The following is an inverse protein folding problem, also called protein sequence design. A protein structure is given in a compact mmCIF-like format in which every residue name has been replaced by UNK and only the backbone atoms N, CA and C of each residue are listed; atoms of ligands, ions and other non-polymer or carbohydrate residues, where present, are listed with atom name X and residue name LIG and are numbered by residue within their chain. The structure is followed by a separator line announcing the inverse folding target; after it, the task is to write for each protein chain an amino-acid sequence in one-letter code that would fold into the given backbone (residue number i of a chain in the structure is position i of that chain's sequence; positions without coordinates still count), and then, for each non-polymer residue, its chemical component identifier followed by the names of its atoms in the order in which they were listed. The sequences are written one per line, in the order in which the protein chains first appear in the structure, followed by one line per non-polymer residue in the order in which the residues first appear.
data_IF_124314722962
#
_entry.id   IF_124314722962
#
_cell.length_a   1.000
_cell.length_b   1.000
_cell.length_c   1.000
_cell.angle_alpha   90.00
_cell.angle_beta   90.00
_cell.angle_gamma   90.00
#
_symmetry.space_group_name_H-M   'P 1'
#
loop_
_entity.id
_entity.type
_entity.pdbx_description
1 polymer ?
#
# COMPACT_ATOMS: atom_id res chain seq x y z
N UNK A 1 -16.28 -17.06 -6.54
CA UNK A 1 -16.38 -15.89 -7.66
C UNK A 1 -18.10 -15.24 -7.15
N UNK A 2 -19.17 -15.79 -7.01
CA UNK A 2 -20.49 -15.44 -6.60
C UNK A 2 -20.83 -14.93 -5.54
N UNK A 3 -19.69 -15.14 -4.42
CA UNK A 3 -20.22 -14.18 -2.95
C UNK A 3 -19.04 -12.73 -3.33
N UNK A 4 -17.71 -12.81 -3.81
CA UNK A 4 -17.13 -11.20 -4.29
C UNK A 4 -17.63 -10.50 -5.08
N UNK A 5 -18.58 -11.25 -6.08
CA UNK A 5 -19.60 -10.15 -7.18
C UNK A 5 -21.18 -9.76 -6.37
N UNK A 6 -22.04 -10.95 -5.79
CA UNK A 6 -22.81 -10.25 -4.57
C UNK A 6 -22.66 -9.22 -3.61
N UNK A 7 -20.84 -9.25 -3.16
CA UNK A 7 -20.98 -8.31 -2.27
C UNK A 7 -20.18 -6.74 -3.13
N UNK A 8 -19.74 -7.37 -3.84
CA UNK A 8 -19.59 -5.74 -4.57
C UNK A 8 -20.57 -5.22 -5.43
N UNK A 9 -21.31 -5.91 -5.59
CA UNK A 9 -22.70 -5.54 -6.38
C UNK A 9 -23.55 -4.38 -5.27
N UNK A 10 -23.39 -5.68 -3.58
CA UNK A 10 -23.90 -4.56 -2.91
C UNK A 10 -23.10 -3.03 -1.63
N UNK A 11 -21.91 -3.40 -1.97
CA UNK A 11 -20.95 -2.54 -0.78
C UNK A 11 -19.80 -2.09 -2.11
N UNK A 12 -19.74 -2.04 -3.39
CA UNK A 12 -18.61 -1.65 -3.88
C UNK A 12 -18.61 -0.24 -4.27
N UNK A 13 -19.78 0.09 -4.65
CA UNK A 13 -19.92 2.10 -4.74
C UNK A 13 -19.88 2.43 -3.38
N UNK A 14 -19.18 2.04 -2.04
CA UNK A 14 -19.07 2.49 -0.82
C UNK A 14 -17.21 2.08 -0.97
N UNK A 15 -16.93 1.37 -1.25
CA UNK A 15 -15.12 0.33 -1.24
C UNK A 15 -14.35 1.26 -2.39
N UNK A 16 -15.25 2.23 -3.48
CA UNK A 16 -14.47 1.98 -4.04
C UNK A 16 -13.61 1.22 -5.51
N UNK A 17 -13.94 -0.28 -4.86
CA UNK A 17 -13.51 -1.38 -5.64
C UNK A 17 -14.34 -1.37 -7.21
N UNK A 18 -13.74 -1.87 -8.50
CA UNK A 18 -14.53 -1.87 -9.66
C UNK A 18 -14.30 -3.61 -9.73
N UNK A 19 -15.33 -3.89 -10.44
CA UNK A 19 -15.03 -5.51 -10.67
C UNK A 19 -13.63 -5.85 -11.43
N UNK A 20 -13.00 -5.05 -12.25
CA UNK A 20 -11.31 -5.10 -12.98
C UNK A 20 -10.78 -5.31 -11.82
N UNK A 21 -10.77 -4.88 -10.76
CA UNK A 21 -9.37 -4.98 -9.84
C UNK A 21 -9.08 -6.20 -8.92
N UNK A 22 -10.77 -6.65 -8.62
CA UNK A 22 -10.98 -7.79 -8.16
C UNK A 22 -10.46 -9.00 -9.32
N UNK A 23 -10.93 -8.91 -10.56
CA UNK A 23 -9.90 -9.51 -11.70
C UNK A 23 -8.80 -9.98 -11.60
N UNK A 24 -8.24 -8.44 -11.48
CA UNK A 24 -6.82 -8.26 -11.44
C UNK A 24 -6.45 -9.14 -10.11
N UNK A 25 -6.65 -9.00 -9.29
CA UNK A 25 -6.40 -9.87 -7.86
C UNK A 25 -6.28 -11.27 -7.97
N UNK A 26 -7.37 -11.80 -8.80
CA UNK A 26 -7.46 -12.83 -8.97
C UNK A 26 -6.18 -13.34 -10.41
N UNK A 27 -5.92 -12.77 -11.50
CA UNK A 27 -4.95 -12.90 -12.10
C UNK A 27 -3.10 -13.12 -11.68
N UNK A 28 -3.21 -11.79 -10.40
CA UNK A 28 -1.97 -11.86 -9.87
C UNK A 28 -1.46 -13.03 -9.12
N UNK A 29 -2.52 -13.43 -8.22
CA UNK A 29 -2.17 -14.11 -7.52
C UNK A 29 -2.79 -16.18 -8.29
N UNK A 30 -3.11 -15.98 -9.68
CA UNK A 30 -3.18 -17.31 -10.44
C UNK A 30 -1.61 -17.34 -11.00
N UNK A 31 -0.77 -16.10 -11.47
CA UNK A 31 0.01 -16.42 -12.17
C UNK A 31 1.41 -16.34 -10.85
N UNK A 32 1.24 -15.83 -9.90
CA UNK A 32 2.24 -15.82 -9.07
C UNK A 32 2.23 -16.47 -7.74
N UNK A 33 1.12 -17.40 -7.47
CA UNK A 33 0.34 -18.23 -6.25
C UNK A 33 0.71 -17.34 -4.77
N UNK A 34 0.56 -18.33 -3.67
CA UNK A 34 0.44 -17.52 -2.50
C UNK A 34 2.28 -17.15 -2.46
N UNK A 35 3.48 -17.49 -3.36
CA UNK A 35 4.61 -16.75 -3.08
C UNK A 35 4.94 -14.97 -3.05
N UNK A 36 3.50 -14.41 -4.05
CA UNK A 36 3.36 -13.18 -4.00
C UNK A 36 3.27 -11.97 -2.35
N UNK A 37 2.66 -13.06 -1.80
CA UNK A 37 2.04 -12.43 -0.15
C UNK A 37 3.82 -12.18 0.26
N UNK A 38 4.46 -13.20 0.57
CA UNK A 38 6.01 -13.08 0.85
C UNK A 38 6.65 -11.76 0.28
N UNK A 39 6.81 -11.79 -1.08
CA UNK A 39 7.36 -10.51 -1.04
C UNK A 39 6.93 -9.30 -1.74
N UNK A 40 5.69 -8.90 -2.00
CA UNK A 40 4.94 -7.78 -1.57
C UNK A 40 5.51 -7.54 0.10
N UNK A 41 5.43 -8.34 1.36
CA UNK A 41 5.61 -7.43 2.55
C UNK A 41 6.90 -7.26 2.41
N UNK A 42 8.26 -7.59 1.49
CA UNK A 42 9.56 -7.27 1.85
C UNK A 42 9.18 -5.78 0.98
N UNK A 43 8.39 -5.48 0.42
CA UNK A 43 8.04 -3.85 -0.10
C UNK A 43 6.98 -3.13 0.44
N UNK A 44 7.67 -1.82 0.95
CA UNK A 44 6.66 -0.93 2.24
C UNK A 44 5.37 -0.80 1.77
N UNK A 45 5.03 -0.17 0.51
CA UNK A 45 4.09 0.28 -0.15
C UNK A 45 3.16 -0.32 -0.53
N UNK A 46 3.85 -1.79 -1.12
CA UNK A 46 3.32 -3.13 -1.20
C UNK A 46 2.57 -4.20 -0.63
N UNK A 47 3.17 -3.96 0.85
CA UNK A 47 2.54 -4.37 2.32
C UNK A 47 1.09 -4.30 2.90
N UNK A 48 1.40 -2.79 2.51
CA UNK A 48 -0.46 -2.23 2.69
C UNK A 48 -1.40 -2.95 1.89
N UNK A 49 -1.25 -2.96 0.67
CA UNK A 49 -2.21 -3.04 -0.92
C UNK A 49 -2.46 -5.00 -0.44
N UNK A 50 -1.50 -5.72 0.02
CA UNK A 50 -1.40 -6.78 -0.22
C UNK A 50 -2.37 -7.84 0.46
N UNK A 51 -2.96 -7.36 1.45
CA UNK A 51 -3.92 -8.00 2.32
C UNK A 51 -5.44 -8.36 1.53
N UNK A 52 -5.88 -6.81 0.74
CA UNK A 52 -6.65 -6.71 0.36
C UNK A 52 -6.85 -7.85 -1.50
N UNK A 53 -6.01 -7.87 -2.43
CA UNK A 53 -6.34 -9.16 -3.38
C UNK A 53 -5.81 -10.37 -2.40
N UNK A 54 -4.84 -10.51 -1.65
CA UNK A 54 -5.07 -11.78 -0.97
C UNK A 54 -6.46 -12.26 -0.21
N UNK A 55 -7.20 -11.67 0.32
CA UNK A 55 -8.66 -11.51 0.36
C UNK A 55 -9.47 -11.88 -0.56
N UNK A 56 -9.30 -11.46 -1.65
CA UNK A 56 -10.05 -11.73 -2.76
C UNK A 56 -9.96 -12.81 -2.98
N UNK A 57 -8.71 -12.94 -3.56
CA UNK A 57 -8.57 -14.51 -4.54
C UNK A 57 -8.40 -15.79 -3.27
N UNK A 58 -8.94 -15.61 -2.21
CA UNK A 58 -9.43 -17.04 -0.90
C UNK A 58 -8.57 -17.48 -0.86
N UNK A 59 -6.82 -16.88 -0.48
CA UNK A 59 -5.90 -17.98 -0.19
C UNK A 59 -6.24 -18.81 1.20
N UNK A 60 -5.81 -19.81 1.17
CA UNK A 60 -5.91 -20.15 2.85
C UNK A 60 -5.26 -19.33 3.89
N UNK A 61 -6.18 -19.09 4.95
CA UNK A 61 -5.87 -17.94 6.25
C UNK A 61 -4.46 -18.85 6.84
N UNK A 62 -4.37 -19.81 7.03
CA UNK A 62 -3.08 -20.51 7.07
C UNK A 62 -1.78 -20.35 6.47
N UNK A 63 -2.27 -20.57 5.07
CA UNK A 63 -1.07 -20.05 3.97
C UNK A 63 -0.35 -18.51 3.79
N UNK A 64 -1.66 -17.61 4.05
CA UNK A 64 -2.09 -16.53 4.65
C UNK A 64 -0.22 -16.01 5.68
N UNK A 65 -1.06 -16.45 6.70
CA UNK A 65 -0.43 -16.43 7.95
C UNK A 65 0.81 -16.49 8.01
N UNK A 66 1.08 -17.80 7.85
CA UNK A 66 2.68 -18.06 7.31
C UNK A 66 3.45 -17.23 6.76
N UNK A 67 3.01 -16.99 5.57
CA UNK A 67 4.15 -16.20 4.18
C UNK A 67 3.89 -14.46 5.19
N UNK A 68 3.18 -13.96 5.61
CA UNK A 68 2.56 -13.00 6.25
C UNK A 68 4.08 -13.02 7.85
N UNK A 69 3.99 -13.92 8.18
CA UNK A 69 4.70 -13.98 9.58
C UNK A 69 6.47 -14.32 9.22
N UNK A 70 6.79 -14.64 7.98
CA UNK A 70 8.08 -14.99 7.82
C UNK A 70 8.19 -13.65 7.26
N UNK A 71 7.77 -13.01 6.14
CA UNK A 71 8.03 -12.05 5.68
C UNK A 71 8.29 -10.30 6.54
N UNK A 72 7.19 -10.48 7.86
CA UNK A 72 7.30 -9.77 8.88
C UNK A 72 8.27 -9.79 9.57
N UNK A 73 9.09 -11.16 10.33
CA UNK A 73 10.22 -11.15 10.83
C UNK A 73 11.24 -11.07 10.24
N UNK A 74 11.88 -11.31 8.56
CA UNK A 74 12.44 -10.75 7.94
C UNK A 74 13.28 -9.13 7.55
N UNK A 75 11.75 -8.80 7.91
CA UNK A 75 11.82 -6.98 7.90
C UNK A 75 12.17 -6.35 8.95
N UNK A 76 11.12 -6.92 9.97
CA UNK A 76 11.75 -6.55 11.60
C UNK A 76 13.25 -7.05 11.95
N UNK A 77 13.57 -8.33 11.45
CA UNK A 77 14.97 -8.58 11.77
C UNK A 77 16.48 -7.45 10.74
N UNK A 78 15.69 -7.23 9.58
CA UNK A 78 16.27 -6.14 9.25
C UNK A 78 16.39 -4.65 9.61
N UNK A 79 15.01 -3.96 10.19
CA UNK A 79 15.28 -3.26 10.45
C UNK A 79 15.81 -3.05 12.20
N UNK A 80 15.72 -3.98 12.97
CA UNK A 80 16.54 -3.93 13.82
C UNK A 80 17.96 -3.97 13.90
N UNK A 81 18.18 -4.83 12.65
CA UNK A 81 19.82 -4.49 12.27
C UNK A 81 20.35 -3.21 11.91
N UNK A 82 19.40 -2.58 10.82
CA UNK A 82 19.57 -1.34 10.04
C UNK A 82 19.76 0.10 11.61
N UNK A 83 18.94 -0.72 12.08
CA UNK A 83 18.43 0.53 13.21
C UNK A 83 19.76 0.28 14.91
N UNK A 84 20.08 -0.82 14.71
CA UNK A 84 21.49 -1.28 15.55
C UNK A 84 22.94 -0.75 15.17
N UNK A 85 23.17 -0.70 13.41
CA UNK A 85 23.98 -0.12 13.16
C UNK A 85 24.07 1.59 13.14
N UNK A 86 22.81 1.97 12.45
CA UNK A 86 22.82 3.32 12.53
C UNK A 86 22.80 4.53 14.13
N UNK A 87 22.60 3.37 15.30
CA UNK A 87 22.64 3.66 16.65
C UNK A 87 24.20 4.09 17.09
N UNK A 88 25.10 3.69 16.36
CA UNK A 88 26.22 4.34 16.66
C UNK A 88 26.81 5.35 16.03
N UNK A 89 25.87 6.04 15.13
CA UNK A 89 26.35 7.33 14.19
C UNK A 89 25.23 7.85 14.26
N UNK A 90 23.84 8.44 15.29
CA UNK A 90 23.23 9.17 16.00
C UNK A 90 23.10 10.66 15.72
N UNK A 91 24.25 11.35 15.65
CA UNK A 91 24.29 12.49 15.41
C UNK A 91 24.48 12.90 13.31
N UNK A 92 24.78 11.97 13.08
CA UNK A 92 24.76 12.29 11.58
C UNK A 92 23.45 11.66 10.77
N UNK A 93 22.94 10.61 11.56
CA UNK A 93 21.30 10.23 11.36
C UNK A 93 20.52 11.21 11.12
N UNK A 94 20.40 12.18 12.81
CA UNK A 94 19.62 13.49 13.28
C UNK A 94 20.11 14.47 12.17
N UNK A 95 20.90 14.88 11.42
CA UNK A 95 21.03 15.86 10.27
C UNK A 95 20.31 15.16 9.32
N UNK A 96 20.16 14.03 8.59
CA UNK A 96 19.84 13.34 7.70
C UNK A 96 17.85 13.13 7.83
N UNK A 97 17.83 13.20 8.85
CA UNK A 97 16.02 12.69 9.22
C UNK A 97 15.45 14.25 9.48
N UNK A 98 15.78 15.31 10.10
CA UNK A 98 15.48 16.41 10.30
C UNK A 98 15.08 17.01 8.84
N UNK A 99 16.36 16.83 7.60
CA UNK A 99 16.15 17.51 6.31
C UNK A 99 14.88 16.54 5.87
N UNK A 100 15.48 15.21 5.61
CA UNK A 100 14.35 14.14 5.23
C UNK A 100 12.63 15.03 5.84
N UNK A 101 12.25 14.70 7.13
CA UNK A 101 11.19 15.41 7.27
C UNK A 101 10.58 16.43 6.78
N UNK A 102 11.72 17.30 7.45
CA UNK A 102 11.16 19.00 6.04
C UNK A 102 10.39 18.80 5.22
N UNK A 103 11.40 18.06 4.20
CA UNK A 103 11.40 17.85 2.61
C UNK A 103 9.95 16.95 2.37
N UNK A 104 9.97 16.04 2.86
CA UNK A 104 8.41 14.98 2.94
C UNK A 104 7.46 16.02 3.35
N UNK A 105 7.71 16.46 4.52
CA UNK A 105 6.36 17.72 4.89
C UNK A 105 6.18 18.57 3.70
N UNK A 106 7.02 19.37 3.20
CA UNK A 106 7.04 20.42 1.96
C UNK A 106 6.26 20.01 0.87
N UNK A 107 6.71 18.39 0.80
CA UNK A 107 6.03 17.88 -1.04
C UNK A 107 4.72 17.57 -0.67
N UNK A 108 4.41 16.77 0.42
CA UNK A 108 3.13 16.15 0.75
C UNK A 108 2.11 17.17 0.98
N UNK A 109 2.47 18.39 1.34
CA UNK A 109 1.77 19.74 1.21
C UNK A 109 1.41 20.45 -0.36
N UNK A 110 2.72 20.13 -0.75
CA UNK A 110 2.63 21.24 -2.40
C UNK A 110 1.53 19.82 -2.91
N UNK A 111 2.05 18.72 -2.77
CA UNK A 111 0.95 18.14 -3.65
C UNK A 111 -0.73 18.06 -3.46
N UNK A 112 -1.12 18.09 -2.33
CA UNK A 112 -2.26 18.74 -1.76
C UNK A 112 -3.07 19.98 -2.36
N UNK A 113 -2.05 21.36 -2.26
CA UNK A 113 -2.41 22.33 -2.64
C UNK A 113 -2.52 22.11 -3.87
N UNK A 114 -1.80 21.40 -5.06
CA UNK A 114 -1.91 21.02 -6.31
C UNK A 114 -3.35 20.70 -6.97
N UNK A 115 -3.50 19.37 -6.12
CA UNK A 115 -4.85 18.57 -6.15
C UNK A 115 -5.52 19.63 -5.97
N UNK A 116 -5.45 20.44 -4.89
CA UNK A 116 -6.73 21.70 -4.39
C UNK A 116 -6.90 22.53 -5.62
N UNK A 117 -6.27 22.95 -5.73
CA UNK A 117 -5.90 23.94 -7.24
C UNK A 117 -6.22 23.29 -8.42
N UNK A 118 -6.00 22.28 -8.95
CA UNK A 118 -6.23 21.35 -9.92
C UNK A 118 -7.84 21.21 -9.92
N UNK A 119 -8.57 20.60 -8.67
CA UNK A 119 -9.97 20.86 -8.66
C UNK A 119 -10.67 21.90 -8.52
N UNK A 120 -10.37 23.04 -7.60
CA UNK A 120 -11.20 24.87 -8.16
C UNK A 120 -11.38 24.61 -9.38
N UNK A 121 -9.71 24.96 -10.64
CA UNK A 121 -10.07 25.00 -11.70
C UNK A 121 -10.51 24.36 -12.19
N UNK A 122 -10.58 22.78 -12.16
CA UNK A 122 -11.85 21.92 -13.14
C UNK A 122 -13.20 22.36 -12.13
N UNK A 123 -13.62 23.32 -11.26
CA UNK A 123 -14.89 23.53 -10.64
C UNK A 123 -15.18 24.77 -11.79
N UNK A 124 -14.37 25.44 -11.91
CA UNK A 124 -15.00 26.40 -11.98
C UNK A 124 -15.15 26.64 -13.91
N UNK A 125 -14.54 25.57 -14.26
CA UNK A 125 -14.26 25.07 -15.95
C UNK A 125 -15.78 24.62 -16.26
N UNK A 126 -16.16 23.95 -15.64
CA UNK A 126 -17.66 23.04 -15.10
C UNK A 126 -18.99 24.37 -15.00
N UNK A 127 -18.49 25.52 -14.88
CA UNK A 127 -20.15 26.61 -14.14
C UNK A 127 -19.98 27.35 -15.13
N UNK A 128 -18.70 27.66 -15.98
CA UNK A 128 -18.85 28.18 -17.65
C UNK A 128 -19.33 27.97 -18.60
N UNK A 129 -19.63 26.43 -18.56
CA UNK A 129 -19.73 26.05 -20.00
C UNK A 129 -21.65 25.80 -19.89
#
# INVERSE_FOLDING_TARGET
EEFVNKFLKKYGKYLFIEERDVKKGFEVFDKYGSGILFFGRLIPIIRTVISFPAGVAKTSFIKFSIYTFLGSTIWSSLLAISGYFLGEQWELVGVWLSEYEKFVIIASVMVVIGYILYKIVQKKRDVLV
#
